data_IF_717319130036
#
_entry.id   IF_717319130036
#
_cell.length_a   1.000
_cell.length_b   1.000
_cell.length_c   1.000
_cell.angle_alpha   90.00
_cell.angle_beta   90.00
_cell.angle_gamma   90.00
#
_symmetry.space_group_name_H-M   'P 1'
#
loop_
_entity.id
_entity.type
_entity.pdbx_description
1 polymer ?
#
# COMPACT_ATOMS: atom_id res chain seq x y z
N UNK A 1 3.77 -17.22 -17.18
CA UNK A 1 4.56 -15.75 -17.91
C UNK A 1 5.35 -15.14 -16.91
N UNK A 2 6.41 -14.63 -17.64
CA UNK A 2 7.71 -14.51 -16.35
C UNK A 2 7.28 -13.25 -16.13
N UNK A 3 7.26 -12.89 -14.64
CA UNK A 3 7.50 -11.64 -13.83
C UNK A 3 8.07 -10.17 -14.02
N UNK A 4 9.45 -11.01 -15.00
CA UNK A 4 10.26 -9.82 -15.47
C UNK A 4 10.18 -8.89 -16.68
N UNK A 5 8.71 -9.13 -16.99
CA UNK A 5 8.80 -8.22 -17.82
C UNK A 5 7.88 -6.32 -17.67
N UNK A 6 8.03 -6.36 -16.17
CA UNK A 6 7.92 -4.95 -15.22
C UNK A 6 9.00 -4.06 -15.03
N UNK A 7 9.90 -4.23 -15.56
CA UNK A 7 11.12 -3.91 -14.68
C UNK A 7 11.56 -2.96 -15.69
N UNK A 8 10.99 -2.32 -16.34
CA UNK A 8 11.97 -1.10 -17.20
C UNK A 8 10.84 -0.34 -17.89
N UNK A 9 10.03 1.22 -16.82
CA UNK A 9 9.07 2.17 -17.21
C UNK A 9 10.40 3.50 -17.04
N UNK A 10 10.26 4.11 -18.37
CA UNK A 10 11.42 4.70 -18.19
C UNK A 10 10.46 6.28 -17.58
N UNK A 11 11.13 7.67 -17.18
CA UNK A 11 10.82 8.44 -16.18
C UNK A 11 10.03 9.30 -17.11
N UNK A 12 8.79 9.27 -17.94
CA UNK A 12 8.40 10.14 -18.68
C UNK A 12 7.98 11.36 -18.04
N UNK A 13 8.02 12.81 -18.29
CA UNK A 13 7.79 14.06 -17.53
C UNK A 13 6.25 14.04 -18.08
N UNK A 14 5.30 13.72 -17.12
CA UNK A 14 3.90 13.72 -17.08
C UNK A 14 3.55 15.33 -16.56
N UNK A 15 3.60 15.93 -17.26
CA UNK A 15 2.80 17.62 -17.21
C UNK A 15 1.69 17.56 -17.12
N UNK A 16 1.95 18.22 -15.72
CA UNK A 16 0.46 18.56 -14.78
C UNK A 16 -0.66 18.77 -15.85
N UNK A 17 -2.18 17.91 -16.11
CA UNK A 17 -3.15 18.04 -16.86
C UNK A 17 -3.66 19.31 -16.31
N UNK A 18 -3.85 20.20 -17.63
CA UNK A 18 -4.72 21.47 -17.12
C UNK A 18 -5.85 21.87 -16.43
N UNK A 19 -6.71 20.55 -15.96
CA UNK A 19 -8.06 20.56 -15.40
C UNK A 19 -8.01 20.17 -14.13
N UNK A 20 -6.61 20.14 -13.48
CA UNK A 20 -6.75 20.06 -11.66
C UNK A 20 -7.48 21.33 -11.53
N UNK A 21 -8.39 21.39 -10.64
CA UNK A 21 -9.14 22.07 -9.83
C UNK A 21 -8.54 22.99 -8.79
N UNK A 22 -8.23 24.24 -8.47
CA UNK A 22 -7.85 24.72 -7.03
C UNK A 22 -8.24 23.81 -6.13
N UNK A 23 -7.38 23.11 -5.39
CA UNK A 23 -7.45 22.24 -4.60
C UNK A 23 -6.81 21.19 -3.91
N UNK A 24 -6.68 20.74 -5.37
CA UNK A 24 -6.51 18.65 -5.67
C UNK A 24 -5.09 19.04 -4.70
N UNK A 25 -5.05 18.13 -3.75
CA UNK A 25 -3.33 17.90 -3.24
C UNK A 25 -2.30 17.73 -4.11
N UNK A 26 -1.50 17.97 -4.20
CA UNK A 26 -0.40 17.86 -5.71
C UNK A 26 0.65 16.90 -5.00
N UNK A 27 0.01 15.94 -5.05
CA UNK A 27 1.43 14.39 -4.55
C UNK A 27 2.31 14.77 -5.64
N UNK A 28 3.50 14.57 -5.11
CA UNK A 28 4.56 14.46 -5.28
C UNK A 28 4.79 13.57 -6.94
N UNK A 29 5.61 13.39 -7.68
CA UNK A 29 5.76 12.76 -8.75
C UNK A 29 6.05 11.21 -7.89
N UNK A 30 7.21 11.48 -7.15
CA UNK A 30 7.53 10.08 -6.12
C UNK A 30 6.06 9.48 -5.45
N UNK A 31 5.24 10.18 -4.61
CA UNK A 31 4.26 9.58 -4.43
C UNK A 31 3.32 9.12 -5.57
N UNK A 32 3.09 9.63 -7.08
CA UNK A 32 2.39 9.18 -7.57
C UNK A 32 2.58 7.89 -8.35
N UNK A 33 4.48 8.03 -8.27
CA UNK A 33 4.17 6.39 -9.16
C UNK A 33 4.13 5.59 -7.73
N UNK A 34 4.00 5.64 -6.25
CA UNK A 34 3.62 4.64 -5.18
C UNK A 34 2.41 4.44 -5.15
N UNK A 35 1.42 5.45 -5.40
CA UNK A 35 -0.35 5.12 -5.61
C UNK A 35 -0.26 4.49 -7.43
N UNK A 36 0.55 4.87 -8.37
CA UNK A 36 -0.01 3.58 -8.85
C UNK A 36 0.45 2.52 -9.26
N UNK A 37 2.01 2.14 -8.12
CA UNK A 37 2.00 0.65 -7.88
C UNK A 37 0.79 0.16 -6.72
N UNK A 38 0.25 1.12 -5.75
CA UNK A 38 -0.54 0.35 -5.13
C UNK A 38 -1.96 0.29 -5.57
N UNK A 39 -2.41 0.77 -6.84
CA UNK A 39 -3.39 0.47 -7.19
C UNK A 39 -3.55 -0.55 -8.19
N UNK A 40 -2.42 -0.59 -9.00
CA UNK A 40 -2.01 -1.77 -9.67
C UNK A 40 -1.91 -3.26 -9.01
N UNK A 41 -1.33 -3.14 -7.55
CA UNK A 41 -1.50 -4.25 -7.19
C UNK A 41 -2.60 -4.55 -6.04
N UNK A 42 -3.41 -3.40 -5.89
CA UNK A 42 -4.56 -3.97 -4.60
C UNK A 42 -5.74 -4.58 -5.46
N UNK A 43 -6.03 -4.06 -7.12
CA UNK A 43 -6.18 -4.54 -8.49
C UNK A 43 -5.99 -6.03 -8.43
N UNK A 44 -4.69 -6.53 -8.78
CA UNK A 44 -4.16 -7.84 -8.74
C UNK A 44 -5.21 -8.95 -7.97
N UNK A 45 -4.55 -7.96 -6.30
CA UNK A 45 -5.07 -9.10 -5.37
C UNK A 45 -6.29 -8.97 -4.85
N UNK A 46 -7.26 -8.52 -6.18
CA UNK A 46 -8.75 -8.31 -5.56
C UNK A 46 -9.36 -7.27 -4.49
N UNK A 47 -8.27 -6.34 -3.97
CA UNK A 47 -8.77 -5.54 -2.69
C UNK A 47 -8.80 -4.49 -3.77
N UNK A 48 -9.14 -3.72 -4.74
CA UNK A 48 -9.24 -2.64 -5.70
C UNK A 48 -8.94 -1.53 -5.45
N UNK A 49 -9.46 -0.02 -4.86
CA UNK A 49 -8.21 0.74 -4.79
C UNK A 49 -8.01 0.98 -2.83
N UNK A 50 -8.55 0.02 -2.38
CA UNK A 50 -7.77 -0.05 -0.94
C UNK A 50 -6.52 0.24 -0.86
N UNK A 51 -5.91 -0.53 -1.58
CA UNK A 51 -4.54 -1.20 -1.09
C UNK A 51 -3.94 0.38 -1.30
N UNK A 52 -4.02 1.34 -2.22
CA UNK A 52 -4.18 2.73 -2.56
C UNK A 52 -4.62 3.78 -1.37
N UNK A 53 -5.57 3.49 -0.70
CA UNK A 53 -6.10 4.53 -0.16
C UNK A 53 -5.44 3.79 1.35
N UNK A 54 -5.16 2.26 1.47
CA UNK A 54 -4.22 2.52 2.80
C UNK A 54 -2.79 2.74 2.65
N UNK A 55 -2.04 2.37 1.76
CA UNK A 55 -0.82 3.69 1.22
C UNK A 55 -1.08 4.73 2.18
N UNK A 56 -1.37 5.77 1.35
CA UNK A 56 -1.82 6.85 1.32
C UNK A 56 -2.33 7.18 3.28
N UNK A 57 -3.58 6.25 3.50
CA UNK A 57 -3.59 6.85 4.60
C UNK A 57 -2.43 6.37 5.77
N UNK A 58 -1.61 5.25 5.43
CA UNK A 58 -0.45 4.98 6.47
C UNK A 58 0.58 5.28 6.36
N UNK A 59 1.03 5.78 5.35
CA UNK A 59 2.62 6.56 5.10
C UNK A 59 2.69 7.34 4.22
N UNK A 60 1.55 8.20 3.55
CA UNK A 60 1.37 9.30 3.09
C UNK A 60 2.02 9.09 1.33
N UNK A 61 1.95 8.11 1.33
CA UNK A 61 2.10 6.82 0.18
C UNK A 61 4.15 6.89 0.22
N UNK A 62 4.28 6.52 1.08
CA UNK A 62 6.31 6.12 1.51
C UNK A 62 7.28 7.40 1.87
N UNK A 63 5.94 8.53 2.10
CA UNK A 63 6.65 9.73 2.80
C UNK A 63 7.38 9.73 4.56
N UNK A 64 5.61 9.09 5.32
CA UNK A 64 5.92 9.02 6.78
C UNK A 64 5.53 8.11 7.40
N UNK A 65 5.85 7.03 7.77
CA UNK A 65 5.56 6.01 8.34
C UNK A 65 4.24 6.82 9.66
N UNK A 66 3.15 6.16 9.49
CA UNK A 66 1.97 6.75 10.56
C UNK A 66 2.50 5.84 12.03
N UNK A 67 3.03 5.13 12.21
CA UNK A 67 3.34 4.09 13.74
C UNK A 67 4.62 4.11 13.86
N UNK A 68 5.11 4.35 15.26
CA UNK A 68 6.17 3.72 15.55
C UNK A 68 6.79 1.82 15.18
N UNK A 69 7.91 1.69 14.79
CA UNK A 69 8.45 0.92 14.26
C UNK A 69 7.43 -0.10 13.17
N UNK A 70 6.89 0.61 11.96
CA UNK A 70 5.86 0.24 10.82
C UNK A 70 6.84 0.85 9.61
N UNK A 71 7.18 0.44 8.97
CA UNK A 71 8.21 0.61 7.58
C UNK A 71 7.35 0.67 6.17
N UNK A 72 7.75 1.32 5.38
CA UNK A 72 7.80 1.97 3.88
C UNK A 72 5.81 2.20 3.78
N UNK A 73 6.30 1.98 2.19
CA UNK A 73 4.90 2.75 1.57
C UNK A 73 3.23 1.74 2.35
N UNK A 74 3.22 1.03 3.00
CA UNK A 74 2.37 0.12 3.70
C UNK A 74 2.13 0.22 5.15
N UNK A 75 3.19 1.16 5.61
CA UNK A 75 3.76 1.01 7.41
C UNK A 75 2.91 -0.41 7.72
N UNK A 76 4.51 -1.35 7.52
CA UNK A 76 4.03 -2.88 7.93
C UNK A 76 4.78 -3.16 9.07
N UNK A 77 4.70 -3.56 10.38
CA UNK A 77 5.00 -3.56 11.74
C UNK A 77 5.59 -5.22 11.02
N UNK A 78 6.76 -5.89 11.97
CA UNK A 78 7.77 -6.83 12.06
C UNK A 78 6.57 -8.23 12.67
N UNK A 79 5.67 -8.15 12.94
CA UNK A 79 4.72 -9.88 13.20
C UNK A 79 4.00 -9.54 11.98
N UNK A 80 3.45 -8.59 11.13
CA UNK A 80 2.96 -8.72 10.26
C UNK A 80 3.73 -9.04 8.67
N UNK A 81 4.94 -8.83 8.72
CA UNK A 81 6.33 -9.19 8.23
C UNK A 81 5.99 -10.37 8.58
N UNK A 82 6.50 -11.10 9.10
CA UNK A 82 6.62 -12.26 9.75
C UNK A 82 5.95 -13.33 9.02
N UNK A 83 4.24 -12.75 9.84
CA UNK A 83 2.93 -13.75 8.93
C UNK A 83 3.12 -13.77 7.25
N UNK A 84 3.31 -12.56 6.94
CA UNK A 84 3.77 -12.58 4.95
C UNK A 84 4.81 -13.26 4.68
N UNK A 85 5.78 -13.18 5.63
CA UNK A 85 6.69 -14.03 4.86
C UNK A 85 6.64 -15.96 5.05
N UNK A 86 5.75 -16.33 6.01
CA UNK A 86 5.29 -17.51 6.10
C UNK A 86 4.47 -18.34 5.06
N UNK A 87 3.65 -17.43 4.68
CA UNK A 87 2.45 -17.29 3.36
C UNK A 87 2.62 -17.35 2.17
N UNK A 88 4.38 -16.31 2.18
CA UNK A 88 4.94 -16.22 0.99
C UNK A 88 6.10 -16.49 0.66
N UNK A 89 6.74 -18.13 0.99
CA UNK A 89 8.39 -18.03 1.29
C UNK A 89 9.38 -17.08 0.43
N UNK A 90 8.77 -16.92 -1.06
CA UNK A 90 9.61 -16.60 -2.05
C UNK A 90 9.96 -14.83 -1.56
N UNK A 91 9.26 -13.98 -0.75
CA UNK A 91 9.68 -13.01 -0.68
C UNK A 91 10.69 -13.27 0.17
N UNK A 92 11.17 -14.39 1.00
CA UNK A 92 12.27 -14.24 2.41
C UNK A 92 13.49 -13.82 1.27
N UNK A 93 13.94 -14.34 0.09
CA UNK A 93 15.09 -13.59 -0.01
C UNK A 93 15.76 -12.47 -0.79
N UNK A 94 14.31 -11.66 -0.48
CA UNK A 94 14.51 -10.07 -0.51
C UNK A 94 15.17 -9.24 0.85
N UNK A 95 15.00 -10.03 1.92
CA UNK A 95 15.49 -9.74 3.26
C UNK A 95 16.27 -10.46 4.07
N UNK A 96 16.93 -11.39 3.05
CA UNK A 96 18.10 -12.24 3.76
C UNK A 96 19.14 -11.56 3.82
N UNK A 97 19.69 -11.65 5.01
CA UNK A 97 20.69 -10.94 5.20
C UNK A 97 20.49 -9.44 5.26
N UNK A 98 19.65 -9.06 5.58
CA UNK A 98 19.10 -7.59 5.07
C UNK A 98 18.65 -6.68 6.37
N UNK A 99 18.43 -5.85 6.77
CA UNK A 99 17.57 -4.82 8.06
C UNK A 99 16.01 -4.78 6.61
N UNK A 100 15.31 -5.38 7.94
CA UNK A 100 14.01 -5.49 7.28
C UNK A 100 13.63 -4.08 6.63
N UNK A 101 13.34 -3.69 7.73
CA UNK A 101 13.43 -2.22 7.74
C UNK A 101 12.87 -1.39 6.79
N UNK A 102 14.64 -1.34 6.64
CA UNK A 102 15.72 -0.71 5.21
C UNK A 102 14.98 -1.28 3.87
N UNK A 103 15.15 -2.63 4.19
CA UNK A 103 14.52 -3.09 2.59
C UNK A 103 12.96 -2.24 1.96
N UNK A 104 11.97 -2.45 3.58
CA UNK A 104 10.85 -1.87 3.15
C UNK A 104 10.80 -0.19 2.76
N UNK A 105 11.73 0.38 3.34
CA UNK A 105 11.80 1.84 2.82
C UNK A 105 12.12 1.89 1.79
N UNK A 106 13.49 1.40 1.37
CA UNK A 106 14.28 1.26 0.13
C UNK A 106 13.58 0.69 -1.44
N UNK A 107 12.32 -0.21 -0.91
CA UNK A 107 11.70 -0.65 -2.20
C UNK A 107 10.27 -0.38 -1.76
N UNK A 108 9.30 0.34 -2.34
CA UNK A 108 7.98 1.15 -1.96
C UNK A 108 7.41 -0.23 -2.79
N UNK A 109 7.58 -1.10 -3.89
CA UNK A 109 6.79 -1.84 -4.28
C UNK A 109 6.57 -3.08 -3.61
N UNK A 110 7.69 -3.61 -2.97
CA UNK A 110 8.37 -5.06 -2.14
C UNK A 110 7.12 -4.44 -1.15
N UNK A 111 7.04 -3.13 -0.22
CA UNK A 111 6.70 -3.35 0.49
C UNK A 111 5.14 -2.72 0.69
N UNK A 112 4.59 -2.39 -0.56
CA UNK A 112 2.83 -2.50 -1.05
C UNK A 112 2.67 -3.80 -1.06
N UNK A 113 3.80 -4.74 -1.85
CA UNK A 113 3.36 -6.40 -1.74
C UNK A 113 2.88 -7.04 -0.28
N UNK A 114 4.21 -6.41 0.48
CA UNK A 114 3.87 -7.01 1.67
C UNK A 114 2.07 -6.74 2.35
N UNK A 115 1.87 -5.28 2.33
CA UNK A 115 0.82 -4.45 2.58
C UNK A 115 -0.18 -5.24 2.15
N UNK A 116 -0.04 -5.59 1.16
CA UNK A 116 -1.27 -6.53 0.17
C UNK A 116 -1.58 -7.48 0.94
N UNK A 117 -0.55 -8.51 0.99
CA UNK A 117 -0.77 -9.57 1.31
C UNK A 117 -1.19 -9.75 2.89
N UNK A 118 -0.53 -8.90 3.41
CA UNK A 118 -0.88 -8.96 4.95
C UNK A 118 -2.47 -8.10 4.99
N UNK A 119 -3.23 -7.44 4.05
CA UNK A 119 -4.44 -6.77 4.34
C UNK A 119 -5.12 -8.07 3.63
N UNK A 120 -4.63 -9.01 2.88
CA UNK A 120 -5.70 -9.93 2.44
C UNK A 120 -6.10 -10.94 3.42
N UNK A 121 -4.74 -11.16 3.98
CA UNK A 121 -4.58 -11.93 5.47
C UNK A 121 -5.83 -11.84 6.41
N UNK A 122 -5.73 -10.28 6.60
CA UNK A 122 -6.47 -10.00 7.57
C UNK A 122 -8.54 -9.75 6.87
N UNK A 123 -8.44 -9.57 5.92
CA UNK A 123 -9.39 -9.58 5.07
C UNK A 123 -10.23 -11.54 4.94
N UNK A 124 -9.50 -12.57 5.38
CA UNK A 124 -9.73 -13.38 5.29
C UNK A 124 -9.92 -13.97 6.70
N UNK A 125 -9.51 -13.26 7.76
CA UNK A 125 -9.66 -13.55 9.46
C UNK A 125 -10.96 -12.85 9.44
N UNK A 126 -10.98 -11.59 9.45
CA UNK A 126 -11.99 -11.31 9.00
C UNK A 126 -13.43 -11.47 8.20
N UNK A 127 -13.59 -12.41 8.26
CA UNK A 127 -14.47 -13.26 7.30
C UNK A 127 -14.82 -12.48 6.05
N UNK A 128 -14.18 -12.10 5.05
CA UNK A 128 -14.48 -11.45 4.25
C UNK A 128 -15.35 -10.50 4.17
N UNK A 129 -14.92 -9.58 5.29
CA UNK A 129 -15.60 -8.31 5.99
C UNK A 129 -14.75 -6.76 6.01
N UNK A 130 -14.78 -6.06 5.03
CA UNK A 130 -13.42 -4.93 5.16
C UNK A 130 -13.73 -4.14 6.03
N UNK A 131 -14.39 -3.75 6.53
CA UNK A 131 -14.50 -2.69 7.55
C UNK A 131 -13.66 -3.53 9.11
N UNK A 132 -13.93 -5.16 9.39
CA UNK A 132 -13.18 -5.92 10.34
C UNK A 132 -11.96 -5.66 9.76
N UNK A 133 -11.54 -5.89 8.41
CA UNK A 133 -10.63 -6.18 8.17
C UNK A 133 -9.26 -5.39 8.42
N UNK A 134 -10.31 -4.12 7.84
CA UNK A 134 -9.03 -2.58 7.61
C UNK A 134 -8.81 -2.30 9.18
N UNK A 135 -9.91 -2.52 10.73
CA UNK A 135 -10.02 -2.21 11.99
C UNK A 135 -8.38 -3.68 12.37
N UNK A 136 -8.75 -4.68 11.92
CA UNK A 136 -7.26 -5.74 12.15
C UNK A 136 -6.26 -5.15 11.38
N UNK A 137 -6.37 -5.02 10.59
CA UNK A 137 -5.05 -4.11 9.80
C UNK A 137 -4.31 -3.38 10.61
N UNK A 138 -4.97 -2.20 10.71
CA UNK A 138 -4.73 -1.08 11.75
C UNK A 138 -4.34 -1.26 13.44
N UNK A 139 -4.96 -1.85 14.00
CA UNK A 139 -5.20 -1.68 15.48
C UNK A 139 -5.00 -3.84 15.88
N UNK A 140 -5.23 -4.32 14.95
CA UNK A 140 -4.85 -5.96 15.44
C UNK A 140 -6.22 -6.15 16.34
N UNK A 141 -6.07 -7.74 17.01
CA UNK A 141 -7.48 -8.16 17.13
C UNK A 141 -7.97 -7.46 18.57
N UNK A 142 -9.41 -7.61 18.12
CA UNK A 142 -10.57 -6.94 19.14
C UNK A 142 -10.66 -5.37 19.26
N UNK A 143 -10.03 -5.11 18.23
CA UNK A 143 -10.37 -3.70 18.47
C UNK A 143 -10.91 -2.90 17.58
N UNK A 144 -11.61 -2.63 17.22
CA UNK A 144 -12.52 -1.39 16.60
C UNK A 144 -11.89 -0.11 16.54
N UNK A 145 -12.37 0.85 15.69
CA UNK A 145 -11.96 2.17 15.08
C UNK A 145 -12.35 3.27 14.16
N UNK A 146 -12.15 4.05 14.03
CA UNK A 146 -12.57 5.00 12.65
C UNK A 146 -11.80 4.66 11.59
N UNK A 147 -11.15 3.49 11.69
CA UNK A 147 -10.12 3.31 10.43
C UNK A 147 -10.49 2.86 9.26
N UNK A 148 -11.66 2.21 8.85
CA UNK A 148 -13.04 1.96 7.73
C UNK A 148 -13.11 3.49 7.18
N UNK A 149 -13.68 4.20 7.50
CA UNK A 149 -14.19 5.79 7.21
C UNK A 149 -13.03 6.20 6.79
N UNK A 150 -11.60 6.32 7.66
CA UNK A 150 -10.62 7.34 6.82
C UNK A 150 -10.27 6.35 5.37
N UNK A 151 -10.02 5.22 5.28
CA UNK A 151 -10.13 4.29 4.03
C UNK A 151 -11.27 4.91 3.55
N UNK A 152 -12.13 4.78 3.16
CA UNK A 152 -13.33 5.39 2.58
C UNK A 152 -13.31 6.93 2.38
N UNK A 153 -12.37 7.72 3.15
CA UNK A 153 -12.38 8.86 3.01
C UNK A 153 -11.21 9.09 2.04
N UNK A 154 -10.08 8.53 1.83
CA UNK A 154 -9.11 8.16 1.24
C UNK A 154 -9.15 7.99 -0.14
N UNK A 155 -10.08 7.19 -0.60
CA UNK A 155 -10.55 6.14 -1.78
C UNK A 155 -10.95 7.61 -2.56
N UNK A 156 -11.68 8.09 -2.15
CA UNK A 156 -12.89 9.47 -2.59
C UNK A 156 -11.58 10.57 -2.84
N UNK A 157 -10.79 10.68 -1.83
CA UNK A 157 -9.67 11.64 -2.75
C UNK A 157 -8.52 11.18 -3.17
N UNK A 158 -8.28 9.77 -3.92
CA UNK A 158 -7.91 9.36 -4.85
C UNK A 158 -8.73 8.97 -6.23
N UNK A 159 -9.66 8.92 -6.78
CA UNK A 159 -10.46 8.84 -7.34
C UNK A 159 -9.64 9.60 -8.73
N UNK A 160 -9.61 11.34 -8.58
CA UNK A 160 -9.32 11.59 -9.57
C UNK A 160 -7.79 11.37 -10.38
N UNK A 161 -7.00 10.68 -9.64
CA UNK A 161 -5.91 10.15 -10.00
C UNK A 161 -5.64 8.63 -10.89
N UNK A 162 -6.86 7.92 -10.26
CA UNK A 162 -7.07 6.67 -11.28
C UNK A 162 -8.00 6.54 -12.28
N UNK A 163 -8.72 7.90 -12.46
CA UNK A 163 -9.22 7.95 -14.25
C UNK A 163 -7.96 8.59 -15.09
N UNK A 164 -7.01 8.33 -14.28
CA UNK A 164 -5.60 9.00 -15.46
C UNK A 164 -4.88 7.36 -15.30
N UNK A 165 -4.70 6.30 -14.99
CA UNK A 165 -4.26 4.95 -14.95
C UNK A 165 -4.76 4.15 -15.83
#
# INVERSE_FOLDING_TARGET
MSLKAYLHIPPTVIRRPAHLQPGAPLLSHAQIQVLQAAYRIGHHLGMGDRLAAVAFQESGLGLDPVSPAHYGAGSVGYLALQQVLQAHPRLQTDFQGRNWAQVLIQNPRLSLLVAGYYLQHCYHVAGDNWQAALNLYRYGYGQQGTYPAKISHRERQLQPYFEQI
#
